data_IF_862732076567
#
_entry.id   IF_862732076567
#
_cell.length_a   1.000
_cell.length_b   1.000
_cell.length_c   1.000
_cell.angle_alpha   90.00
_cell.angle_beta   90.00
_cell.angle_gamma   90.00
#
_symmetry.space_group_name_H-M   'P 1'
#
loop_
_entity.id
_entity.type
_entity.pdbx_description
1 polymer ?
#
# COMPACT_ATOMS: atom_id res chain seq x y z
N UNK A 1 17.02 -2.99 -5.74
CA UNK A 1 16.39 -2.43 -4.79
C UNK A 1 14.65 -1.66 -5.24
N UNK A 2 13.67 -1.60 -4.35
CA UNK A 2 12.48 -1.45 -4.27
C UNK A 2 11.65 -2.67 -4.09
N UNK A 3 11.79 -3.97 -3.57
CA UNK A 3 11.36 -5.16 -3.96
C UNK A 3 11.33 -5.93 -2.83
N UNK A 4 10.57 -6.23 -2.10
CA UNK A 4 10.19 -6.84 -0.88
C UNK A 4 10.72 -6.12 0.61
N UNK A 5 11.57 -6.59 0.94
CA UNK A 5 12.32 -6.31 1.76
C UNK A 5 12.97 -5.22 1.98
N UNK A 6 13.75 -5.39 0.64
CA UNK A 6 14.93 -4.57 -0.10
C UNK A 6 14.28 -3.14 -0.67
N UNK A 7 13.40 -2.43 0.38
CA UNK A 7 12.94 -0.99 -0.26
C UNK A 7 11.29 -1.10 -0.92
N UNK A 8 10.84 -2.14 -0.86
CA UNK A 8 9.74 -2.00 -0.73
C UNK A 8 8.94 -1.95 0.08
N UNK A 9 7.60 -1.67 -0.14
CA UNK A 9 6.43 -0.66 1.11
C UNK A 9 5.94 -2.51 1.86
N UNK A 10 5.87 -2.95 3.06
CA UNK A 10 5.66 -4.01 3.58
C UNK A 10 4.28 -3.62 4.20
N UNK A 11 3.48 -4.28 4.00
CA UNK A 11 2.09 -3.22 3.97
C UNK A 11 1.83 -4.24 6.08
N UNK A 12 2.22 -4.87 6.44
CA UNK A 12 2.26 -5.25 7.94
C UNK A 12 2.77 -4.10 8.67
N UNK A 13 4.38 -3.83 8.30
CA UNK A 13 4.86 -2.96 8.82
C UNK A 13 4.18 -1.29 8.75
N UNK A 14 3.54 -0.95 7.65
CA UNK A 14 2.88 0.43 7.28
C UNK A 14 1.98 0.16 7.99
N UNK A 15 1.09 -0.79 8.51
CA UNK A 15 -0.36 -1.11 9.25
C UNK A 15 -0.14 -0.54 10.79
N UNK A 16 1.02 -1.19 10.93
CA UNK A 16 1.27 -0.55 12.74
C UNK A 16 1.70 1.31 12.57
N UNK A 17 2.46 1.66 11.23
CA UNK A 17 2.05 3.00 11.37
C UNK A 17 1.15 3.84 10.99
N UNK A 18 0.21 3.16 10.35
CA UNK A 18 -1.30 3.55 10.68
C UNK A 18 -1.88 3.94 11.70
N UNK A 19 -1.59 2.80 12.86
CA UNK A 19 -2.52 2.20 14.22
C UNK A 19 -1.43 3.45 14.85
N UNK A 20 -0.04 3.87 14.79
CA UNK A 20 0.37 4.69 15.74
C UNK A 20 -0.21 5.77 15.75
N UNK A 21 -0.39 6.46 14.15
CA UNK A 21 -0.99 7.96 14.03
C UNK A 21 -2.32 7.90 14.73
N UNK A 22 -3.24 7.11 14.60
CA UNK A 22 -4.74 7.10 14.84
C UNK A 22 -4.50 6.60 16.35
N UNK A 23 -4.01 6.03 17.18
CA UNK A 23 -3.22 6.30 18.59
C UNK A 23 -3.10 7.57 19.35
N UNK A 24 -2.24 8.53 18.31
CA UNK A 24 -1.78 9.61 18.50
C UNK A 24 -2.61 10.94 18.50
N UNK A 25 -3.94 10.44 18.21
CA UNK A 25 -4.59 11.52 17.77
C UNK A 25 -5.07 12.00 16.38
N UNK A 26 -3.85 11.63 15.71
CA UNK A 26 -3.74 12.28 14.39
C UNK A 26 -4.37 11.26 13.16
N UNK A 27 -5.81 11.78 13.27
CA UNK A 27 -6.72 10.91 12.45
C UNK A 27 -6.70 11.07 10.99
N UNK A 28 -6.65 12.38 10.40
CA UNK A 28 -6.18 12.45 9.05
C UNK A 28 -4.87 11.69 8.38
N UNK A 29 -4.25 12.27 9.15
CA UNK A 29 -3.07 11.39 8.78
C UNK A 29 -2.82 9.66 8.20
N UNK A 30 -3.84 9.02 9.50
CA UNK A 30 -3.72 7.89 9.50
C UNK A 30 -4.68 7.44 8.51
N UNK A 31 -5.80 8.20 8.36
CA UNK A 31 -7.01 8.14 7.34
C UNK A 31 -6.21 7.85 5.80
N UNK A 32 -5.34 8.87 5.31
CA UNK A 32 -4.65 8.65 4.69
C UNK A 32 -3.83 7.88 4.28
N UNK A 33 -2.77 7.76 5.08
CA UNK A 33 -2.33 6.54 4.95
C UNK A 33 -2.95 5.18 4.95
N UNK A 34 -3.86 4.85 5.97
CA UNK A 34 -4.60 3.37 5.53
C UNK A 34 -5.20 3.52 4.10
N UNK A 35 -6.14 4.97 3.66
CA UNK A 35 -6.38 4.85 2.31
C UNK A 35 -5.32 4.83 1.02
N UNK A 36 -3.82 4.58 1.05
CA UNK A 36 -2.80 4.15 0.68
C UNK A 36 -2.85 2.73 0.54
N UNK A 37 -2.63 1.80 1.43
CA UNK A 37 -2.73 1.01 1.95
C UNK A 37 -3.65 -0.07 1.29
N UNK A 38 -5.02 0.45 1.08
CA UNK A 38 -6.45 -0.03 0.86
C UNK A 38 -6.21 -0.75 -0.52
N UNK A 39 -6.22 -2.19 -0.62
CA UNK A 39 -6.19 -2.72 -2.57
C UNK A 39 -7.85 -1.69 -3.39
N UNK A 40 -8.48 -1.80 -2.67
CA UNK A 40 -9.35 -1.06 -3.45
C UNK A 40 -9.70 0.42 -4.32
N UNK A 41 -8.37 0.81 -3.62
CA UNK A 41 -7.90 2.21 -4.06
C UNK A 41 -6.94 1.96 -5.30
N UNK A 42 -6.00 0.95 -5.31
CA UNK A 42 -5.40 0.82 -6.50
C UNK A 42 -6.03 0.15 -7.94
N UNK A 43 -7.10 -0.05 -7.97
CA UNK A 43 -8.15 -0.76 -8.76
C UNK A 43 -9.26 0.07 -9.37
N UNK A 44 -9.38 1.20 -9.36
CA UNK A 44 -10.71 2.17 -9.17
C UNK A 44 -10.77 2.34 -10.69
N UNK A 45 -10.15 1.79 -11.83
CA UNK A 45 -9.94 1.91 -13.05
C UNK A 45 -9.21 0.53 -13.96
N UNK A 46 -9.57 -0.23 -15.00
CA UNK A 46 -8.80 -1.29 -15.57
C UNK A 46 -7.45 -0.82 -15.52
N UNK A 47 -6.90 0.20 -15.82
CA UNK A 47 -5.64 0.72 -16.15
C UNK A 47 -4.95 0.62 -14.67
N UNK A 48 -5.56 1.29 -13.60
CA UNK A 48 -5.15 0.89 -12.35
C UNK A 48 -5.10 -0.58 -11.36
N UNK A 49 -5.96 -1.27 -12.63
CA UNK A 49 -5.66 -2.56 -11.97
C UNK A 49 -4.57 -3.44 -12.75
N UNK A 50 -4.31 -2.73 -13.97
CA UNK A 50 -3.26 -3.84 -14.50
C UNK A 50 -2.13 -3.20 -14.30
N UNK A 51 -1.86 -2.03 -13.54
CA UNK A 51 -0.74 -1.61 -13.06
C UNK A 51 -0.47 -2.67 -11.22
N UNK A 52 -1.75 -2.66 -10.78
CA UNK A 52 -1.54 -2.93 -9.43
C UNK A 52 -0.94 -4.14 -9.49
N UNK A 53 -1.46 -5.25 -10.77
CA UNK A 53 -1.14 -6.62 -11.26
C UNK A 53 -1.57 -7.81 -9.71
N UNK A 54 -2.22 -7.66 -9.19
CA UNK A 54 -2.43 -8.19 -7.64
C UNK A 54 -4.13 -8.43 -7.43
N UNK A 55 -4.73 -8.79 -6.74
CA UNK A 55 -6.35 -8.95 -6.68
C UNK A 55 -7.08 -7.77 -5.76
N UNK A 56 -7.11 -6.86 -6.09
CA UNK A 56 -7.89 -5.71 -5.39
C UNK A 56 -8.75 -5.90 -4.47
N UNK A 57 -9.51 -7.06 -3.74
CA UNK A 57 -10.44 -7.49 -2.85
C UNK A 57 -9.31 -8.31 -1.65
N UNK A 58 -8.36 -8.42 -1.72
CA UNK A 58 -6.93 -9.14 -0.66
C UNK A 58 -5.87 -8.05 -0.62
N UNK A 59 -5.92 -8.02 0.45
CA UNK A 59 -4.27 -7.05 1.11
C UNK A 59 -2.78 -7.49 0.00
N UNK A 60 -2.38 -6.69 -0.19
CA UNK A 60 -1.01 -7.58 -0.94
C UNK A 60 0.01 -7.42 0.54
N UNK A 61 0.75 -8.28 0.62
CA UNK A 61 1.75 -8.56 1.21
C UNK A 61 2.75 -7.02 1.05
N UNK A 62 3.21 -6.93 0.16
CA UNK A 62 4.19 -5.53 -0.12
C UNK A 62 4.37 -4.80 -1.32
N UNK A 63 4.53 -3.34 -1.26
CA UNK A 63 4.05 -2.72 -2.88
C UNK A 63 5.45 -2.60 -3.38
N UNK A 64 5.93 -2.82 -4.70
CA UNK A 64 7.21 -2.53 -4.87
C UNK A 64 7.68 -1.50 -5.08
N UNK A 65 8.64 -0.88 -5.16
CA UNK A 65 9.29 0.48 -5.45
C UNK A 65 10.42 0.28 -6.31
N UNK A 66 10.31 -0.56 -6.74
CA UNK A 66 11.32 -0.70 -8.09
C UNK A 66 11.50 -0.37 -9.48
N UNK A 67 12.67 0.09 -9.70
CA UNK A 67 11.86 0.28 -11.60
C UNK A 67 11.23 -0.68 -12.39
N UNK A 68 10.56 0.09 -12.88
CA UNK A 68 9.45 -0.87 -14.03
C UNK A 68 8.59 -1.49 -13.17
N UNK A 69 8.43 -1.81 -11.67
CA UNK A 69 7.39 -2.36 -10.69
C UNK A 69 6.76 -1.69 -9.83
N UNK A 70 7.38 -0.32 -9.71
CA UNK A 70 6.69 0.85 -8.43
C UNK A 70 4.93 0.80 -8.74
N UNK A 71 4.46 0.70 -7.41
CA UNK A 71 2.86 0.39 -7.60
C UNK A 71 2.46 -0.93 -7.50
N UNK A 72 2.70 -2.02 -7.69
CA UNK A 72 2.71 -3.44 -7.97
C UNK A 72 2.85 -3.92 -6.53
N UNK A 73 1.41 -4.82 -6.02
CA UNK A 73 1.77 -5.81 -5.43
C UNK A 73 2.26 -6.73 -5.18
#
# INVERSE_FOLDING_TARGET
>A
PGVRENGGQYTHAATWFVIALAEMGRTDEAYRCFSMLNPVNHASDEKAAEHYRVEPYVVAADIYAGEGKGGRG
#
